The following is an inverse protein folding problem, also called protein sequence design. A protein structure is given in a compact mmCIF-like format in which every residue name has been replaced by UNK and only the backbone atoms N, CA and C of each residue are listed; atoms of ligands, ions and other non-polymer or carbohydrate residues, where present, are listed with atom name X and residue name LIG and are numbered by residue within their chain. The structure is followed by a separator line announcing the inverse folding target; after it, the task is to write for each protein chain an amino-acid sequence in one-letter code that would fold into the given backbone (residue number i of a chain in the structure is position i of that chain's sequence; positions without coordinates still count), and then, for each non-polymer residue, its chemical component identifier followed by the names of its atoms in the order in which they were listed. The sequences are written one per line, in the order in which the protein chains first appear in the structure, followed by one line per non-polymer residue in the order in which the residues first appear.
data_IF_856887797123
#
_entry.id   IF_856887797123
#
_cell.length_a   1.000
_cell.length_b   1.000
_cell.length_c   1.000
_cell.angle_alpha   90.00
_cell.angle_beta   90.00
_cell.angle_gamma   90.00
#
_symmetry.space_group_name_H-M   'P 1'
#
loop_
_entity.id
_entity.type
_entity.pdbx_description
1 polymer ?
#
# COMPACT_ATOMS: atom_id res chain seq x y z
N UNK A 1 -3.90 27.04 -8.77
CA UNK A 1 -4.32 27.60 -7.12
C UNK A 1 -2.83 27.83 -6.22
N UNK A 2 -3.24 28.98 -5.40
CA UNK A 2 -1.54 29.10 -5.01
C UNK A 2 -1.65 28.39 -3.61
N UNK A 3 -0.34 28.08 -3.57
CA UNK A 3 -0.44 27.00 -2.71
C UNK A 3 0.69 27.55 -1.43
N UNK A 4 -0.60 27.37 -0.10
CA UNK A 4 0.33 28.16 0.71
C UNK A 4 0.54 26.79 2.31
N UNK A 5 1.96 27.00 2.58
CA UNK A 5 2.32 25.84 3.11
C UNK A 5 2.60 25.65 4.52
N UNK A 6 2.39 25.02 5.55
CA UNK A 6 2.66 24.79 6.89
C UNK A 6 3.73 23.43 6.91
N UNK A 7 4.83 23.67 7.55
CA UNK A 7 5.76 22.69 8.30
C UNK A 7 5.00 21.32 8.38
N UNK A 8 5.56 20.44 8.55
CA UNK A 8 5.09 19.10 9.00
C UNK A 8 5.24 19.06 10.47
N UNK A 9 6.17 19.69 11.34
CA UNK A 9 6.60 20.05 12.43
C UNK A 9 5.66 21.16 13.71
N UNK A 10 5.36 22.50 12.19
CA UNK A 10 4.31 23.19 12.74
C UNK A 10 3.02 23.05 12.77
N UNK A 11 2.49 21.54 12.18
CA UNK A 11 0.96 21.78 11.85
C UNK A 11 0.89 20.58 12.30
N UNK A 12 1.14 20.27 13.85
CA UNK A 12 0.61 19.53 15.51
C UNK A 12 -0.21 18.18 15.08
N UNK A 13 0.02 17.51 13.92
CA UNK A 13 -0.72 16.53 13.47
C UNK A 13 0.39 15.31 13.24
N UNK A 14 1.76 15.34 13.24
CA UNK A 14 2.20 14.31 12.86
C UNK A 14 3.01 14.05 14.03
N UNK A 15 3.46 12.84 14.40
CA UNK A 15 4.12 12.11 15.80
C UNK A 15 5.21 12.85 15.52
N UNK A 16 6.22 12.77 16.79
CA UNK A 16 7.06 12.49 17.27
C UNK A 16 8.69 11.40 16.46
N UNK A 17 8.09 10.69 15.86
CA UNK A 17 8.85 10.05 14.93
C UNK A 17 8.92 10.84 13.71
N UNK A 18 7.51 10.89 13.31
CA UNK A 18 7.62 11.33 11.86
C UNK A 18 8.61 12.66 11.71
N UNK A 19 8.14 13.72 12.88
CA UNK A 19 9.04 14.87 12.79
C UNK A 19 10.58 14.56 12.92
N UNK A 20 11.18 13.79 13.51
CA UNK A 20 12.54 13.10 13.97
C UNK A 20 12.96 12.60 12.60
N UNK A 21 11.71 11.82 11.76
CA UNK A 21 12.83 11.62 10.59
C UNK A 21 12.48 12.15 9.14
N UNK A 22 11.74 13.28 9.53
CA UNK A 22 11.38 14.44 8.29
C UNK A 22 12.66 15.69 8.46
N UNK A 23 13.32 15.78 9.89
CA UNK A 23 14.20 16.25 10.34
C UNK A 23 15.66 15.26 10.46
N UNK A 24 15.50 14.25 10.01
CA UNK A 24 17.07 13.33 9.63
C UNK A 24 17.94 13.50 11.27
N UNK A 25 17.66 13.26 12.38
CA UNK A 25 18.04 12.96 13.35
C UNK A 25 19.08 12.59 13.41
N UNK A 26 20.07 12.02 13.60
CA UNK A 26 20.93 10.95 13.93
C UNK A 26 20.46 9.80 14.30
N UNK A 27 20.00 9.42 15.33
CA UNK A 27 19.15 8.58 16.25
C UNK A 27 18.86 7.63 15.14
N UNK A 28 17.86 8.15 13.96
CA UNK A 28 17.03 7.08 13.09
C UNK A 28 17.69 6.99 11.93
N UNK A 29 19.17 7.53 11.94
CA UNK A 29 19.99 7.16 10.51
C UNK A 29 20.06 5.48 10.51
N UNK A 30 20.47 4.57 11.84
CA UNK A 30 20.77 3.66 11.15
C UNK A 30 19.35 2.76 11.04
N UNK A 31 17.46 3.17 11.05
CA UNK A 31 16.54 2.94 10.06
C UNK A 31 16.55 2.84 9.33
N UNK A 32 16.94 3.61 8.15
CA UNK A 32 16.99 3.33 6.91
C UNK A 32 18.25 3.18 6.03
N UNK A 33 18.22 3.51 4.63
CA UNK A 33 19.81 3.73 4.27
C UNK A 33 20.06 4.54 3.65
N UNK A 34 18.53 5.88 2.69
CA UNK A 34 18.86 6.80 2.24
C UNK A 34 17.52 7.55 2.35
N UNK A 35 17.80 8.52 2.60
CA UNK A 35 16.66 9.90 2.81
C UNK A 35 15.96 10.00 1.06
N UNK A 36 15.03 10.50 0.92
CA UNK A 36 14.13 10.53 -0.49
C UNK A 36 14.51 11.44 -1.10
N UNK A 37 16.01 12.33 -1.20
CA UNK A 37 16.25 13.49 -1.94
C UNK A 37 16.34 12.95 -3.18
N UNK A 38 15.89 13.62 -4.54
CA UNK A 38 16.32 13.17 -5.49
C UNK A 38 17.50 12.90 -6.04
N UNK A 39 18.55 13.33 -5.26
CA UNK A 39 20.20 13.10 -6.29
C UNK A 39 20.49 11.65 -5.02
N UNK A 40 19.71 11.43 -3.90
CA UNK A 40 19.86 10.12 -3.53
C UNK A 40 19.64 8.97 -4.09
N UNK A 41 18.59 9.04 -5.25
CA UNK A 41 18.25 7.96 -6.26
C UNK A 41 19.46 7.17 -6.97
N UNK A 42 20.16 7.98 -7.58
CA UNK A 42 20.98 7.51 -8.11
C UNK A 42 21.91 6.12 -7.34
N UNK A 43 22.13 6.61 -6.34
CA UNK A 43 22.59 5.26 -5.26
C UNK A 43 21.80 4.52 -5.07
N UNK A 44 20.47 4.78 -4.92
CA UNK A 44 19.23 3.49 -4.71
C UNK A 44 19.18 3.11 -6.05
N UNK A 45 19.35 2.94 -7.16
CA UNK A 45 19.09 2.59 -8.76
C UNK A 45 20.16 1.68 -8.20
N UNK A 46 21.47 2.06 -8.28
CA UNK A 46 22.34 0.96 -8.32
C UNK A 46 22.35 -0.19 -7.31
N UNK A 47 22.33 -0.06 -6.13
CA UNK A 47 22.35 -0.86 -5.09
C UNK A 47 21.22 -1.70 -5.75
N UNK A 48 19.80 -1.77 -6.10
CA UNK A 48 18.77 -2.06 -6.34
C UNK A 48 18.97 -2.95 -7.72
N UNK A 49 19.80 -2.46 -8.24
CA UNK A 49 20.24 -3.07 -9.77
C UNK A 49 20.68 -4.13 -9.52
N UNK A 50 21.99 -4.38 -8.21
CA UNK A 50 22.63 -5.14 -8.06
C UNK A 50 22.33 -6.12 -7.69
N UNK A 51 21.20 -5.95 -6.52
CA UNK A 51 20.40 -6.78 -5.61
C UNK A 51 18.97 -7.41 -6.65
N UNK A 52 18.16 -6.80 -7.08
CA UNK A 52 17.12 -7.60 -7.77
C UNK A 52 17.46 -8.50 -8.95
N UNK A 53 16.33 -9.86 -8.29
CA UNK A 53 16.77 -10.86 -9.56
C UNK A 53 15.92 -10.36 -10.71
N UNK A 54 16.42 -10.24 -11.84
CA UNK A 54 15.92 -10.28 -12.80
C UNK A 54 14.92 -11.16 -13.84
N UNK A 55 14.93 -12.38 -13.25
CA UNK A 55 13.87 -13.42 -13.45
C UNK A 55 12.55 -12.89 -13.28
N UNK A 56 12.42 -12.51 -12.06
CA UNK A 56 11.29 -12.09 -11.74
C UNK A 56 10.38 -10.83 -12.50
N UNK A 57 10.77 -10.42 -13.24
CA UNK A 57 10.04 -9.37 -14.39
C UNK A 57 9.61 -10.32 -15.53
N UNK A 58 9.75 -11.29 -15.28
CA UNK A 58 8.71 -11.83 -16.54
C UNK A 58 7.57 -12.90 -16.28
N UNK A 59 7.82 -12.78 -15.14
CA UNK A 59 6.38 -13.52 -13.87
C UNK A 59 5.73 -11.99 -13.80
N UNK A 60 6.31 -11.05 -13.43
CA UNK A 60 5.09 -9.65 -12.94
C UNK A 60 4.95 -9.56 -14.25
N UNK A 61 5.19 -9.10 -15.09
CA UNK A 61 4.61 -8.63 -16.31
C UNK A 61 3.33 -9.35 -16.96
N UNK A 62 3.35 -10.44 -16.88
CA UNK A 62 2.92 -11.88 -17.02
C UNK A 62 1.62 -11.67 -16.34
N UNK A 63 1.52 -11.56 -15.58
CA UNK A 63 0.52 -11.77 -14.41
C UNK A 63 -0.27 -9.94 -14.36
N UNK A 64 0.70 -9.00 -14.45
CA UNK A 64 0.09 -7.50 -14.98
C UNK A 64 -0.85 -7.57 -16.06
N UNK A 65 -0.32 -8.41 -17.14
CA UNK A 65 -0.93 -8.31 -18.42
C UNK A 65 -2.30 -9.16 -18.39
N UNK A 66 -2.07 -10.52 -17.51
CA UNK A 66 -3.23 -11.22 -17.49
C UNK A 66 -4.52 -10.35 -16.67
N UNK A 67 -4.28 -9.19 -15.69
CA UNK A 67 -4.82 -8.42 -14.69
C UNK A 67 -5.62 -7.57 -15.33
N UNK A 68 -4.69 -7.12 -16.65
CA UNK A 68 -5.44 -6.02 -17.27
C UNK A 68 -6.13 -6.18 -18.39
N UNK A 69 -6.04 -7.24 -19.09
CA UNK A 69 -6.61 -8.04 -20.31
C UNK A 69 -8.24 -7.92 -20.44
N UNK A 70 -8.62 -7.78 -19.32
CA UNK A 70 -10.57 -7.41 -19.39
C UNK A 70 -10.67 -5.81 -19.03
N UNK A 71 -9.78 -5.21 -18.90
CA UNK A 71 -9.92 -3.70 -18.47
C UNK A 71 -9.04 -2.59 -19.58
N UNK A 72 -10.16 -1.59 -20.01
CA UNK A 72 -9.34 -0.87 -20.75
C UNK A 72 -8.73 0.03 -20.15
N UNK A 73 -7.63 0.15 -20.74
CA UNK A 73 -6.27 1.11 -20.23
C UNK A 73 -5.66 1.57 -20.87
N UNK A 74 -5.05 2.91 -20.59
CA UNK A 74 -4.33 3.76 -21.21
C UNK A 74 -3.15 2.99 -22.23
N UNK A 75 -2.75 4.15 -22.95
CA UNK A 75 -0.97 3.33 -23.87
C UNK A 75 0.20 3.57 -22.99
N UNK A 76 -0.29 4.56 -22.07
CA UNK A 76 0.85 4.50 -20.95
C UNK A 76 1.19 3.83 -20.23
N UNK A 77 0.29 3.31 -19.47
CA UNK A 77 -0.45 2.38 -18.42
C UNK A 77 0.72 0.75 -19.19
N UNK A 78 0.23 0.45 -20.68
CA UNK A 78 0.24 -0.48 -21.13
C UNK A 78 1.85 -0.32 -21.24
N UNK A 79 2.68 0.57 -21.77
CA UNK A 79 4.07 0.73 -22.10
C UNK A 79 4.57 0.62 -20.65
N UNK A 80 4.27 1.25 -19.58
CA UNK A 80 5.05 1.32 -18.30
C UNK A 80 4.76 -0.47 -17.58
N UNK A 81 3.85 -1.38 -18.10
CA UNK A 81 3.61 -2.49 -18.08
C UNK A 81 4.85 -3.35 -18.79
N UNK A 82 4.81 -3.21 -20.14
CA UNK A 82 6.15 -3.66 -21.43
C UNK A 82 7.41 -3.18 -20.45
N UNK A 83 7.31 -2.03 -20.04
CA UNK A 83 8.78 -1.20 -19.33
C UNK A 83 9.18 -2.38 -18.24
N UNK A 84 8.35 -3.10 -17.52
CA UNK A 84 8.86 -3.64 -16.62
C UNK A 84 9.85 -5.03 -16.86
N UNK A 85 9.76 -5.35 -18.05
CA UNK A 85 10.71 -6.36 -18.47
C UNK A 85 12.03 -6.04 -18.49
N UNK A 86 12.07 -4.78 -18.49
CA UNK A 86 13.91 -4.35 -19.24
C UNK A 86 14.25 -3.98 -17.88
N UNK A 87 15.98 -4.21 -17.85
CA UNK A 87 16.36 -4.20 -16.42
C UNK A 87 17.01 -2.64 -15.62
N UNK A 88 16.78 -2.04 -16.77
CA UNK A 88 16.87 -0.46 -16.66
C UNK A 88 15.81 -0.20 -16.03
N UNK A 89 14.52 -0.26 -15.98
CA UNK A 89 13.32 -0.15 -15.52
C UNK A 89 12.92 -0.17 -13.93
N UNK A 90 12.64 0.44 -13.23
CA UNK A 90 12.61 0.50 -11.59
C UNK A 90 10.91 1.29 -11.07
N UNK A 91 10.51 0.88 -9.94
CA UNK A 91 9.45 1.29 -9.67
C UNK A 91 9.35 2.34 -8.19
N UNK A 92 8.38 2.94 -7.98
CA UNK A 92 8.21 3.88 -7.17
C UNK A 92 6.69 3.27 -6.76
N UNK A 93 6.91 2.40 -5.63
CA UNK A 93 5.28 2.42 -4.62
C UNK A 93 4.23 2.86 -3.94
N UNK A 94 3.14 3.04 -3.87
CA UNK A 94 2.53 2.79 -2.66
C UNK A 94 1.45 1.94 -2.63
N UNK A 95 0.52 1.74 -1.32
CA UNK A 95 -0.44 0.90 -1.27
C UNK A 95 -1.49 1.27 -0.28
N UNK A 96 -2.47 0.56 -0.30
CA UNK A 96 -3.45 0.98 0.12
C UNK A 96 -5.14 -0.34 0.13
N UNK A 97 -5.88 -0.12 1.16
CA UNK A 97 -6.57 -0.99 1.63
C UNK A 97 -7.49 -0.45 0.27
N UNK A 98 -8.70 -1.54 -0.18
CA UNK A 98 -9.73 -1.30 -1.00
C UNK A 98 -10.87 -1.29 -0.53
N UNK A 99 -10.66 0.16 -0.16
CA UNK A 99 -11.84 1.30 0.57
C UNK A 99 -12.44 1.60 -0.38
N UNK A 100 -14.24 1.21 -0.25
CA UNK A 100 -15.33 1.84 -0.64
C UNK A 100 -15.33 3.18 -1.61
N UNK A 101 -15.47 2.89 -2.59
CA UNK A 101 -15.12 4.53 -3.74
C UNK A 101 -14.37 5.15 -2.82
N UNK A 102 -13.08 4.70 -3.14
CA UNK A 102 -11.70 5.63 -2.49
C UNK A 102 -11.24 5.58 -1.28
N UNK A 103 -12.34 5.77 -0.25
CA UNK A 103 -12.80 5.90 1.04
C UNK A 103 -11.90 7.57 1.70
N UNK A 104 -10.90 7.77 2.61
CA UNK A 104 -10.25 8.55 2.50
C UNK A 104 -9.40 9.61 1.48
N UNK A 105 -9.41 10.71 0.93
CA UNK A 105 -8.52 11.73 0.46
C UNK A 105 -7.14 11.03 0.20
N UNK A 106 -6.43 10.33 1.13
CA UNK A 106 -5.31 10.34 1.38
C UNK A 106 -5.19 9.20 0.42
N UNK A 107 -5.88 8.23 -0.50
CA UNK A 107 -6.01 7.03 -0.92
C UNK A 107 -5.57 7.92 -2.33
N UNK A 108 -5.80 8.96 -2.58
CA UNK A 108 -5.57 9.88 -3.95
C UNK A 108 -4.49 10.55 -4.03
N UNK A 109 -4.33 10.90 -3.01
CA UNK A 109 -2.78 12.02 -2.70
C UNK A 109 -1.38 10.72 -2.93
N UNK A 110 -1.87 9.46 -1.66
CA UNK A 110 -0.47 8.91 -2.39
C UNK A 110 -0.16 8.51 -3.75
N UNK A 111 -1.05 8.25 -4.47
CA UNK A 111 -1.26 7.75 -5.70
C UNK A 111 -0.45 8.51 -6.74
N UNK A 112 -1.11 10.17 -6.51
CA UNK A 112 -0.59 11.37 -7.06
C UNK A 112 0.96 11.63 -6.57
N UNK A 113 1.36 11.45 -5.58
CA UNK A 113 2.53 11.73 -5.29
C UNK A 113 3.42 10.67 -5.63
N UNK A 114 3.47 9.19 -5.77
CA UNK A 114 3.76 8.25 -6.97
C UNK A 114 3.77 8.42 -8.14
N UNK A 115 2.96 8.92 -8.97
CA UNK A 115 3.02 9.59 -10.57
C UNK A 115 3.75 10.75 -10.24
N UNK A 116 3.98 11.75 -9.28
CA UNK A 116 4.80 13.04 -9.54
C UNK A 116 6.39 12.09 -9.23
N UNK A 117 6.21 11.80 -8.44
CA UNK A 117 8.16 11.13 -8.12
C UNK A 117 8.55 10.60 -9.36
N UNK A 118 8.16 9.59 -9.78
CA UNK A 118 8.36 8.92 -11.08
C UNK A 118 8.38 9.76 -12.34
N UNK A 119 7.73 10.87 -12.51
CA UNK A 119 7.85 12.18 -13.52
C UNK A 119 9.67 12.83 -13.39
N UNK A 120 9.70 12.96 -11.92
CA UNK A 120 10.76 13.52 -11.42
C UNK A 120 12.17 12.85 -11.86
N UNK A 121 11.97 11.66 -11.34
CA UNK A 121 12.90 10.41 -11.30
C UNK A 121 13.36 10.47 -12.89
N UNK A 122 12.21 10.57 -13.50
CA UNK A 122 12.64 10.84 -15.59
C UNK A 122 13.16 11.24 -15.53
N UNK A 123 13.18 12.10 -15.44
CA UNK A 123 13.38 14.39 -15.90
C UNK A 123 14.90 14.27 -15.31
N UNK A 124 15.08 13.98 -14.02
CA UNK A 124 16.42 13.85 -13.59
C UNK A 124 17.51 12.56 -14.14
N UNK A 125 17.07 11.53 -14.28
CA UNK A 125 17.70 10.28 -14.79
C UNK A 125 17.28 9.86 -15.98
N UNK A 126 17.27 10.06 -17.21
CA UNK A 126 16.59 10.11 -18.37
C UNK A 126 17.03 8.57 -18.81
N UNK A 127 18.21 7.84 -18.43
CA UNK A 127 18.48 6.36 -19.01
C UNK A 127 17.94 5.55 -18.52
N UNK A 128 17.12 5.94 -17.34
CA UNK A 128 15.73 4.91 -16.14
C UNK A 128 14.73 4.87 -16.86
N UNK A 129 14.05 3.88 -16.77
CA UNK A 129 12.28 4.30 -16.86
C UNK A 129 11.47 4.14 -15.00
N UNK A 130 10.59 4.74 -14.91
CA UNK A 130 10.22 4.52 -13.50
C UNK A 130 8.58 4.80 -13.47
N UNK A 131 8.22 3.42 -12.86
CA UNK A 131 6.90 3.14 -13.06
C UNK A 131 6.27 2.99 -11.67
N UNK A 132 5.33 4.25 -11.60
CA UNK A 132 4.38 4.04 -10.52
C UNK A 132 3.51 3.05 -10.42
N UNK A 133 3.43 2.68 -8.74
CA UNK A 133 3.09 1.31 -9.11
C UNK A 133 2.07 1.64 -7.60
N UNK A 134 0.48 1.57 -7.39
CA UNK A 134 -0.09 1.10 -6.75
C UNK A 134 -0.66 -0.59 -6.22
N UNK A 135 -0.17 -0.64 -4.96
CA UNK A 135 -0.23 -1.99 -4.47
C UNK A 135 -1.65 -1.83 -4.09
N UNK A 136 -2.59 -2.72 -4.42
CA UNK A 136 -3.97 -2.82 -3.59
C UNK A 136 -3.26 -4.11 -2.12
N UNK A 137 -4.17 -4.19 -1.16
CA UNK A 137 -3.88 -4.59 -0.26
C UNK A 137 -5.43 -5.65 -0.04
N UNK A 138 -5.06 -6.77 -1.08
CA UNK A 138 -6.36 -7.52 -1.27
C UNK A 138 -6.46 -8.94 -0.61
N UNK A 139 -4.91 -9.40 0.21
CA UNK A 139 -5.28 -10.33 0.99
C UNK A 139 -5.76 -9.67 2.67
N UNK A 140 -6.13 -8.59 2.51
CA UNK A 140 -6.23 -8.38 3.81
C UNK A 140 -7.35 -8.73 4.49
N UNK A 141 -8.21 -8.59 5.46
CA UNK A 141 -8.98 -8.84 6.25
C UNK A 141 -10.18 -7.95 7.01
N UNK A 142 -9.45 -7.06 7.30
CA UNK A 142 -10.27 -6.11 8.04
C UNK A 142 -11.34 -5.11 7.16
N UNK A 143 -12.37 -5.58 6.55
CA UNK A 143 -14.07 -5.32 6.42
C UNK A 143 -14.37 -3.93 6.98
N UNK A 144 -14.23 -3.86 8.08
CA UNK A 144 -14.79 -2.54 8.93
C UNK A 144 -14.09 -1.43 8.50
N UNK A 145 -12.72 -1.32 7.93
CA UNK A 145 -12.03 -0.26 7.63
C UNK A 145 -12.52 0.39 6.17
N UNK A 146 -12.61 -0.87 5.68
CA UNK A 146 -12.88 -0.55 3.92
C UNK A 146 -14.81 -0.29 3.52
N UNK A 147 -15.60 -1.00 4.95
CA UNK A 147 -16.69 -1.33 4.35
C UNK A 147 -17.66 0.23 4.23
N UNK A 148 -17.38 1.32 4.04
CA UNK A 148 -17.59 2.54 3.50
C UNK A 148 -16.92 3.73 3.28
N UNK A 149 -17.91 4.90 3.19
CA UNK A 149 -17.31 6.11 2.85
C UNK A 149 -18.58 7.06 3.26
N UNK A 150 -17.62 8.35 3.61
CA UNK A 150 -18.08 9.51 4.29
C UNK A 150 -18.74 10.54 2.85
N UNK A 151 -20.24 10.72 2.40
CA UNK A 151 -20.44 12.02 2.37
C UNK A 151 -21.83 13.02 2.48
N UNK A 152 -20.91 14.40 2.60
CA UNK A 152 -22.30 15.21 3.21
C UNK A 152 -22.57 15.00 5.01
N UNK A 153 -21.69 14.46 5.74
CA UNK A 153 -21.54 14.34 6.79
C UNK A 153 -22.72 12.83 6.92
N UNK A 154 -22.73 12.26 6.14
CA UNK A 154 -23.56 10.66 6.15
C UNK A 154 -22.75 9.33 6.10
N UNK A 155 -22.74 8.16 6.30
CA UNK A 155 -22.21 7.15 6.32
C UNK A 155 -22.18 6.21 5.43
N UNK A 156 -21.94 6.03 4.32
CA UNK A 156 -22.61 4.78 3.18
C UNK A 156 -21.81 3.61 3.31
N UNK A 157 -22.56 3.07 4.11
CA UNK A 157 -21.91 1.41 4.57
C UNK A 157 -22.40 0.29 3.75
N UNK A 158 -21.70 -0.74 2.98
CA UNK A 158 -21.50 -2.01 2.74
C UNK A 158 -22.60 -2.91 3.80
N UNK A 159 -23.86 -3.18 4.37
CA UNK A 159 -23.42 -4.24 5.07
C UNK A 159 -23.46 -5.26 4.52
N UNK A 160 -22.25 -5.96 5.03
CA UNK A 160 -22.27 -7.51 4.23
C UNK A 160 -21.04 -8.16 5.29
N UNK A 161 -21.57 -9.52 5.53
CA UNK A 161 -20.36 -10.38 6.32
C UNK A 161 -19.36 -10.49 5.56
N UNK A 162 -18.02 -10.31 6.31
CA UNK A 162 -17.01 -10.96 5.47
C UNK A 162 -16.28 -11.48 6.24
N UNK A 163 -15.40 -12.98 5.65
CA UNK A 163 -14.69 -13.87 6.24
C UNK A 163 -13.60 -14.23 4.75
N UNK A 164 -12.48 -14.03 5.75
CA UNK A 164 -11.08 -13.86 4.35
C UNK A 164 -10.71 -13.05 3.95
N UNK A 165 -9.84 -12.82 2.60
CA UNK A 165 -9.36 -12.23 2.18
C UNK A 165 -10.65 -10.86 1.37
N UNK A 166 -10.19 -9.89 1.78
CA UNK A 166 -10.97 -8.25 1.09
C UNK A 166 -11.37 -8.38 -0.42
N UNK A 167 -10.58 -9.02 -0.92
CA UNK A 167 -9.62 -8.68 -2.50
C UNK A 167 -11.15 -9.99 -3.81
N UNK A 168 -11.25 -11.28 -2.81
CA UNK A 168 -12.21 -12.43 -3.18
C UNK A 168 -13.50 -11.79 -2.94
N UNK A 169 -13.46 -10.77 -1.86
CA UNK A 169 -15.18 -10.64 -1.78
C UNK A 169 -15.97 -10.29 -2.97
N UNK A 170 -17.11 -10.59 -3.16
CA UNK A 170 -18.27 -10.61 -4.22
C UNK A 170 -18.51 -9.14 -3.81
N UNK A 171 -18.96 -8.25 -5.21
CA UNK A 171 -19.94 -6.84 -5.16
C UNK A 171 -20.99 -7.08 -4.50
N UNK A 172 -21.50 -7.94 -4.24
CA UNK A 172 -23.30 -8.38 -4.52
C UNK A 172 -23.58 -7.17 -2.75
N UNK A 173 -24.85 -6.89 -2.81
CA UNK A 173 -25.34 -5.66 -2.30
C UNK A 173 -24.73 -4.24 -2.46
N UNK A 174 -23.69 -4.10 -3.39
CA UNK A 174 -23.29 -2.69 -3.56
C UNK A 174 -24.19 -1.89 -4.54
N UNK A 175 -25.24 -2.60 -5.01
CA UNK A 175 -26.24 -2.10 -5.85
C UNK A 175 -27.28 -1.07 -4.35
N UNK A 176 -27.96 -2.07 -3.33
CA UNK A 176 -28.46 -0.43 -2.43
C UNK A 176 -27.56 0.02 -2.26
N UNK A 177 -26.37 -0.14 -1.67
CA UNK A 177 -25.16 1.06 -0.92
C UNK A 177 -25.49 2.61 -2.31
N UNK A 178 -25.37 1.80 -4.13
CA UNK A 178 -25.55 2.90 -4.81
C UNK A 178 -26.88 3.31 -4.80
N UNK A 179 -28.17 3.08 -4.73
CA UNK A 179 -29.52 3.56 -4.88
C UNK A 179 -29.66 4.62 -3.88
N UNK A 180 -29.04 4.11 -2.56
CA UNK A 180 -28.94 5.49 -1.58
C UNK A 180 -27.60 6.85 -2.15
N UNK A 181 -26.77 6.26 -1.92
CA UNK A 181 -26.01 7.01 -2.77
C UNK A 181 -25.83 7.99 -3.42
N UNK A 182 -27.02 7.70 -4.93
CA UNK A 182 -27.50 8.43 -5.78
C UNK A 182 -28.61 9.14 -5.81
N UNK A 183 -29.36 8.90 -4.61
CA UNK A 183 -30.34 9.53 -4.23
C UNK A 183 -29.65 10.93 -3.49
N UNK A 184 -28.90 11.02 -2.33
CA UNK A 184 -28.15 11.91 -1.66
C UNK A 184 -27.29 12.91 -2.55
N UNK A 185 -26.85 12.31 -3.59
CA UNK A 185 -25.77 13.18 -4.58
C UNK A 185 -26.66 13.87 -5.63
N UNK A 186 -28.28 13.89 -5.96
CA UNK A 186 -28.83 14.42 -6.73
C UNK A 186 -28.65 14.42 -8.32
N UNK A 187 -28.85 15.61 -9.05
CA UNK A 187 -28.91 14.86 -10.81
C UNK A 187 -28.02 15.77 -11.39
N UNK A 188 -27.20 17.04 -11.31
CA UNK A 188 -26.17 17.63 -11.49
C UNK A 188 -25.59 16.52 -12.51
N UNK A 189 -24.77 17.54 -13.89
CA UNK A 189 -23.76 16.58 -14.56
C UNK A 189 -22.18 15.19 -13.53
N UNK A 190 -22.10 16.29 -12.88
CA UNK A 190 -21.08 16.21 -12.09
C UNK A 190 -21.51 15.15 -10.92
N UNK A 191 -22.98 15.25 -10.32
CA UNK A 191 -23.24 13.24 -10.01
C UNK A 191 -23.43 12.68 -10.86
N UNK A 192 -24.32 12.84 -11.69
CA UNK A 192 -23.92 11.94 -13.07
C UNK A 192 -22.38 11.07 -13.09
N UNK A 193 -21.74 12.04 -13.17
CA UNK A 193 -20.56 11.19 -13.54
C UNK A 193 -19.87 10.56 -12.78
N UNK A 194 -20.07 10.60 -11.44
CA UNK A 194 -19.50 9.72 -9.89
C UNK A 194 -20.75 8.93 -9.89
N UNK A 195 -21.33 9.10 -9.99
CA UNK A 195 -23.12 7.51 -10.24
C UNK A 195 -22.57 6.61 -11.24
N UNK A 196 -22.07 7.07 -12.64
CA UNK A 196 -21.88 6.29 -13.58
C UNK A 196 -20.16 6.11 -13.45
N UNK A 197 -19.41 6.23 -12.11
CA UNK A 197 -17.93 5.75 -12.04
C UNK A 197 -17.64 4.79 -10.94
N UNK A 198 -19.18 4.94 -9.97
CA UNK A 198 -19.00 3.95 -9.13
C UNK A 198 -20.44 2.59 -9.55
N UNK A 199 -21.16 2.69 -10.70
CA UNK A 199 -21.65 1.93 -11.47
C UNK A 199 -20.72 0.66 -11.88
N UNK A 200 -19.88 1.64 -12.65
CA UNK A 200 -19.32 0.61 -13.50
C UNK A 200 -17.75 0.23 -12.90
N UNK A 201 -17.40 0.44 -11.57
CA UNK A 201 -16.06 0.06 -10.81
C UNK A 201 -17.10 -1.22 -10.16
N UNK A 202 -18.19 -0.99 -9.72
CA UNK A 202 -18.42 -1.46 -8.35
C UNK A 202 -20.00 -2.61 -8.64
N UNK A 203 -21.03 -2.53 -10.09
CA UNK A 203 -21.74 -3.35 -10.12
C UNK A 203 -21.44 -3.70 -11.44
N UNK A 204 -20.36 -3.60 -12.50
CA UNK A 204 -19.66 -4.49 -13.75
C UNK A 204 -18.81 -5.46 -13.36
N UNK A 205 -18.56 -5.63 -11.96
CA UNK A 205 -17.48 -6.64 -11.16
C UNK A 205 -17.72 -7.77 -10.73
N UNK A 206 -17.21 -9.10 -10.57
CA UNK A 206 -17.90 -9.83 -9.41
C UNK A 206 -17.10 -9.40 -8.30
N UNK A 207 -15.80 -9.47 -8.10
CA UNK A 207 -15.04 -8.96 -7.04
C UNK A 207 -14.25 -7.74 -6.33
N UNK A 208 -14.11 -7.48 -5.22
CA UNK A 208 -13.72 -6.29 -4.78
C UNK A 208 -12.67 -5.73 -5.33
N UNK A 209 -11.60 -6.53 -5.96
CA UNK A 209 -10.20 -6.54 -6.22
C UNK A 209 -9.96 -6.05 -7.98
N UNK A 210 -11.61 -6.68 -8.71
CA UNK A 210 -11.60 -6.09 -9.81
C UNK A 210 -12.15 -4.84 -9.62
N UNK A 211 -13.49 -4.85 -9.17
CA UNK A 211 -14.04 -3.35 -8.55
C UNK A 211 -12.77 -2.41 -8.51
N UNK A 212 -11.59 -2.04 -7.64
CA UNK A 212 -11.13 -1.76 -7.10
C UNK A 212 -9.96 -1.20 -8.67
N UNK A 213 -9.50 -2.61 -9.04
CA UNK A 213 -8.71 -2.08 -10.54
C UNK A 213 -9.28 -1.37 -11.14
N UNK A 214 -10.65 -1.12 -11.23
CA UNK A 214 -11.72 -0.32 -12.46
C UNK A 214 -11.65 0.96 -11.80
N UNK A 215 -11.61 1.03 -10.71
CA UNK A 215 -11.94 2.41 -10.23
C UNK A 215 -10.34 3.30 -10.28
N UNK A 216 -9.18 2.75 -9.76
CA UNK A 216 -8.30 3.35 -9.83
C UNK A 216 -7.24 3.58 -11.40
N UNK A 217 -7.73 2.98 -12.02
CA UNK A 217 -7.71 2.74 -13.24
C UNK A 217 -8.26 3.98 -14.34
N UNK A 218 -9.67 4.03 -13.67
CA UNK A 218 -10.59 5.21 -13.97
C UNK A 218 -9.83 6.02 -13.90
N UNK A 219 -9.33 6.72 -12.33
CA UNK A 219 -8.87 7.62 -12.11
C UNK A 219 -7.61 8.13 -12.38
N UNK A 220 -6.77 7.34 -12.45
CA UNK A 220 -5.35 7.85 -12.98
C UNK A 220 -4.62 6.63 -13.73
N UNK A 221 -4.95 5.68 -14.65
CA UNK A 221 -4.86 5.04 -15.54
C UNK A 221 -3.92 5.79 -17.15
N UNK A 222 -4.80 7.11 -17.28
CA UNK A 222 -4.01 8.33 -17.82
C UNK A 222 -2.46 8.69 -17.59
N UNK A 223 -2.06 8.55 -16.64
CA UNK A 223 -1.13 8.98 -15.81
C UNK A 223 -0.16 7.91 -15.61
N UNK A 224 -0.62 6.62 -16.56
CA UNK A 224 0.69 5.44 -16.07
C UNK A 224 0.81 4.55 -14.69
N UNK A 225 -0.33 4.96 -14.19
CA UNK A 225 -0.55 4.31 -12.97
C UNK A 225 -0.94 2.50 -12.89
N UNK A 226 0.40 1.88 -12.67
CA UNK A 226 -0.35 0.54 -12.65
C UNK A 226 -0.55 -0.19 -11.61
N UNK A 227 -1.92 -0.61 -11.69
CA UNK A 227 -2.52 -0.93 -10.13
C UNK A 227 -1.81 -2.57 -10.30
N UNK A 228 -1.26 -3.23 -8.98
CA UNK A 228 -0.84 -4.60 -8.85
C UNK A 228 -1.67 -4.91 -7.63
N UNK A 229 -2.41 -6.36 -8.19
CA UNK A 229 -3.38 -7.47 -7.20
C UNK A 229 -1.62 -8.37 -6.84
N UNK A 230 -1.25 -8.43 -5.38
CA UNK A 230 -0.23 -9.16 -5.53
C UNK A 230 -0.68 -10.33 -4.54
N UNK A 231 -1.65 -11.21 -4.83
CA UNK A 231 -3.02 -12.33 -4.17
C UNK A 231 -2.40 -13.30 -5.59
N UNK A 232 -1.37 -13.84 -5.98
CA UNK A 232 -0.81 -14.39 -7.17
C UNK A 232 0.10 -15.58 -6.93
N UNK A 233 -0.27 -17.00 -7.14
CA UNK A 233 1.05 -17.74 -7.03
C UNK A 233 2.22 -17.67 -7.75
N UNK A 234 2.34 -16.83 -9.18
CA UNK A 234 3.44 -16.93 -9.85
C UNK A 234 4.02 -15.61 -9.07
N UNK A 235 3.62 -14.74 -8.61
CA UNK A 235 3.92 -13.88 -8.01
C UNK A 235 4.80 -14.11 -6.60
N UNK A 236 4.29 -15.01 -5.90
CA UNK A 236 4.60 -15.25 -4.53
C UNK A 236 5.75 -16.80 -4.80
N UNK A 237 5.86 -17.39 -5.75
CA UNK A 237 7.02 -18.03 -5.91
C UNK A 237 8.19 -17.50 -5.53
N UNK A 238 8.82 -16.46 -6.03
CA UNK A 238 9.97 -15.63 -5.76
C UNK A 238 10.42 -15.35 -4.46
N UNK A 239 8.94 -15.50 -3.64
CA UNK A 239 8.73 -15.13 -2.35
C UNK A 239 8.76 -16.38 -1.29
N UNK A 240 9.07 -17.58 -2.17
CA UNK A 240 9.18 -18.98 -1.19
C UNK A 240 10.04 -19.38 -0.10
N UNK A 241 11.23 -18.69 -0.42
CA UNK A 241 12.59 -19.22 0.02
C UNK A 241 12.41 -18.01 1.51
N UNK A 242 11.75 -16.92 1.57
CA UNK A 242 11.42 -15.93 2.15
C UNK A 242 10.60 -16.72 3.32
N UNK A 243 9.82 -16.91 2.57
CA UNK A 243 8.37 -17.57 3.53
C UNK A 243 8.56 -18.74 4.26
N UNK A 244 9.51 -19.60 3.63
CA UNK A 244 10.16 -20.68 4.32
C UNK A 244 10.99 -20.15 5.65
N UNK A 245 12.09 -19.31 5.38
CA UNK A 245 13.16 -18.53 6.40
C UNK A 245 11.99 -18.84 7.51
N UNK A 246 10.95 -17.58 7.40
CA UNK A 246 10.01 -17.36 8.43
C UNK A 246 9.50 -18.70 9.36
N UNK A 247 8.82 -19.22 8.34
CA UNK A 247 8.07 -20.78 8.99
C UNK A 247 9.12 -21.42 10.01
N UNK A 248 10.73 -21.40 9.63
CA UNK A 248 11.43 -22.31 10.38
C UNK A 248 12.24 -21.61 11.42
N UNK A 249 12.51 -19.92 10.67
CA UNK A 249 13.36 -19.38 11.63
C UNK A 249 12.89 -18.36 12.64
N UNK A 250 11.54 -17.93 11.85
CA UNK A 250 11.12 -16.38 12.95
C UNK A 250 12.01 -15.49 12.74
N UNK A 251 12.73 -15.30 11.65
CA UNK A 251 13.67 -14.35 10.98
C UNK A 251 13.28 -12.51 11.64
N UNK A 252 12.26 -12.81 10.65
CA UNK A 252 11.73 -11.39 11.14
C UNK A 252 10.76 -10.88 12.57
N UNK A 253 10.40 -12.04 13.28
CA UNK A 253 10.16 -12.11 15.08
C UNK A 253 12.09 -11.73 15.62
N UNK A 254 12.39 -11.87 15.37
CA UNK A 254 14.20 -11.59 16.19
C UNK A 254 14.24 -10.25 15.69
N UNK A 255 14.63 -9.85 14.37
CA UNK A 255 15.33 -8.92 14.01
C UNK A 255 14.55 -7.77 14.06
N UNK A 256 13.09 -8.04 14.22
CA UNK A 256 11.84 -7.01 14.17
C UNK A 256 12.21 -5.79 15.70
N UNK A 257 11.82 -7.46 16.77
CA UNK A 257 12.18 -6.62 18.04
C UNK A 257 13.75 -6.41 18.62
N UNK A 258 14.45 -6.51 18.34
CA UNK A 258 15.71 -5.52 18.40
C UNK A 258 15.90 -4.19 18.03
N UNK A 259 14.88 -4.13 17.26
CA UNK A 259 14.90 -2.70 16.74
C UNK A 259 13.61 -1.91 17.37
N UNK A 260 12.53 -2.71 17.25
CA UNK A 260 11.33 -2.19 18.58
C UNK A 260 11.98 -1.41 19.91
N UNK A 261 13.03 -2.18 20.08
CA UNK A 261 13.68 -1.55 21.47
C UNK A 261 14.62 -0.41 21.50
N UNK A 262 14.74 -0.36 20.33
CA UNK A 262 15.62 1.13 19.73
C UNK A 262 14.63 2.49 19.31
N UNK A 263 13.59 1.91 19.69
CA UNK A 263 12.19 2.61 19.22
C UNK A 263 11.52 3.09 20.31
N UNK A 264 11.78 2.54 21.70
CA UNK A 264 11.30 2.65 22.73
C UNK A 264 11.08 4.19 23.42
N UNK A 265 11.27 4.83 22.87
CA UNK A 265 10.93 6.47 23.35
C UNK A 265 9.98 6.59 22.16
N UNK A 266 9.56 5.75 21.23
CA UNK A 266 8.50 6.77 19.78
C UNK A 266 7.38 5.50 20.43
N UNK A 267 6.07 5.75 20.44
CA UNK A 267 4.91 4.91 20.63
C UNK A 267 4.50 3.65 19.34
N UNK A 268 5.22 3.26 19.23
CA UNK A 268 5.28 2.85 17.99
C UNK A 268 4.15 0.98 17.91
N UNK A 269 3.25 0.74 17.02
CA UNK A 269 2.07 0.46 17.29
C UNK A 269 2.35 -1.23 16.88
N UNK A 270 3.12 -1.81 16.14
CA UNK A 270 3.86 -3.10 15.64
C UNK A 270 4.20 -3.72 16.58
N UNK A 271 3.69 -5.14 16.69
CA UNK A 271 4.68 -6.15 17.54
C UNK A 271 4.60 -7.40 16.81
N UNK A 272 5.81 -7.39 16.27
CA UNK A 272 6.29 -8.65 15.48
C UNK A 272 5.13 -10.28 15.94
N UNK A 273 5.13 -11.15 15.44
CA UNK A 273 4.68 -12.37 16.18
C UNK A 273 5.60 -13.35 15.78
N UNK A 274 5.79 -14.26 16.26
CA UNK A 274 6.56 -15.51 15.84
C UNK A 274 6.75 -15.87 14.60
N UNK A 275 5.95 -16.61 13.97
CA UNK A 275 5.20 -16.28 12.33
C UNK A 275 4.49 -15.33 11.91
N UNK A 276 5.13 -14.76 11.17
CA UNK A 276 4.93 -12.78 10.33
C UNK A 276 3.69 -13.80 9.08
N UNK A 277 2.86 -14.85 9.07
CA UNK A 277 2.27 -15.20 8.02
C UNK A 277 0.75 -15.81 8.19
N UNK A 278 -0.04 -15.61 7.30
CA UNK A 278 -1.17 -16.18 7.53
C UNK A 278 -1.57 -17.32 6.36
N UNK A 279 -2.06 -18.40 7.11
CA UNK A 279 -2.79 -18.85 5.69
C UNK A 279 -4.11 -18.72 5.47
N UNK A 280 -4.46 -18.72 4.34
CA UNK A 280 -5.32 -17.85 3.18
C UNK A 280 -5.95 -19.06 2.19
N UNK A 281 -7.41 -19.16 2.34
CA UNK A 281 -8.40 -19.36 1.29
C UNK A 281 -9.57 -18.08 0.93
N UNK A 282 -10.74 -18.49 0.38
CA UNK A 282 -10.99 -17.93 -0.48
C UNK A 282 -12.18 -17.30 0.65
N UNK A 283 -12.30 -18.13 1.78
CA UNK A 283 -13.12 -17.71 3.17
C UNK A 283 -12.80 -17.84 4.30
N UNK A 284 -11.82 -17.57 4.76
CA UNK A 284 -10.61 -18.09 5.44
C UNK A 284 -9.40 -17.71 5.02
N UNK A 285 -8.52 -16.13 6.19
CA UNK A 285 -7.56 -15.96 6.57
C UNK A 285 -6.77 -16.15 7.90
N UNK A 286 -6.16 -17.11 8.03
CA UNK A 286 -5.86 -17.46 9.96
C UNK A 286 -4.44 -17.13 10.51
N UNK A 287 -3.99 -17.52 11.18
CA UNK A 287 -3.18 -17.18 11.54
C UNK A 287 -2.24 -18.17 11.62
N UNK A 288 -1.35 -18.37 10.96
CA UNK A 288 0.14 -19.81 11.15
C UNK A 288 0.45 -20.25 12.61
N UNK A 289 0.34 -20.69 13.73
CA UNK A 289 1.03 -20.87 14.87
C UNK A 289 1.64 -21.96 14.79
N UNK A 290 3.08 -21.85 15.66
CA UNK A 290 3.69 -23.36 15.99
C UNK A 290 3.80 -23.63 17.00
N UNK A 291 3.13 -24.99 17.08
CA UNK A 291 3.28 -25.52 18.88
C UNK A 291 3.02 -26.95 18.63
N UNK A 292 4.04 -27.24 20.03
CA UNK A 292 4.45 -28.68 20.12
C UNK A 292 5.27 -29.15 18.66
N UNK A 293 6.06 -28.70 17.99
CA UNK A 293 6.66 -29.11 16.36
C UNK A 293 5.39 -29.18 15.79
N UNK A 294 4.27 -28.65 15.74
CA UNK A 294 3.00 -28.39 14.66
C UNK A 294 2.74 -27.23 14.77
N UNK A 295 2.52 -26.80 12.84
CA UNK A 295 2.06 -25.60 12.67
C UNK A 295 0.50 -25.41 12.43
N UNK A 296 -0.01 -25.09 13.72
CA UNK A 296 -1.61 -24.88 13.63
C UNK A 296 -2.23 -23.43 13.00
N UNK A 297 -3.15 -23.86 11.93
CA UNK A 297 -3.95 -22.53 11.40
C UNK A 297 -4.81 -22.63 12.91
N UNK A 298 -5.04 -21.18 13.23
CA UNK A 298 -5.75 -20.57 14.25
C UNK A 298 -7.05 -20.44 13.77
N UNK A 299 -8.21 -20.91 14.99
CA UNK A 299 -9.17 -21.05 14.75
C UNK A 299 -9.64 -22.38 13.65
N UNK A 300 -9.01 -23.37 13.61
CA UNK A 300 -9.17 -24.09 13.00
C UNK A 300 -8.65 -25.77 14.04
N UNK A 301 -9.58 -26.61 12.67
CA UNK A 301 -8.83 -28.46 13.12
C UNK A 301 -7.42 -28.74 12.00
N UNK A 302 -7.06 -27.67 11.66
CA UNK A 302 -5.98 -27.67 10.04
C UNK A 302 -4.77 -27.83 10.88
N UNK A 303 -3.80 -28.41 10.68
CA UNK A 303 -2.42 -28.77 11.37
C UNK A 303 -1.49 -29.33 10.51
N UNK A 304 -0.42 -29.21 10.06
CA UNK A 304 0.68 -29.73 9.30
C UNK A 304 1.85 -29.86 10.23
N UNK A 305 2.55 -30.94 10.17
CA UNK A 305 3.94 -31.13 9.97
C UNK A 305 4.75 -30.04 9.32
N UNK A 306 6.24 -29.90 9.69
CA UNK A 306 6.91 -29.19 8.83
C UNK A 306 7.41 -29.45 7.31
N UNK A 307 7.32 -30.72 7.06
CA UNK A 307 7.25 -31.65 6.10
C UNK A 307 6.35 -30.98 5.21
N UNK A 308 5.01 -31.07 5.59
CA UNK A 308 3.45 -31.25 4.87
C UNK A 308 3.73 -29.51 4.54
N UNK A 309 3.99 -28.30 5.53
CA UNK A 309 3.70 -27.02 5.57
C UNK A 309 4.62 -26.29 3.89
N UNK A 310 5.69 -26.86 4.52
CA UNK A 310 6.76 -26.94 3.41
C UNK A 310 6.37 -27.60 2.09
N UNK A 311 5.70 -28.53 1.82
CA UNK A 311 5.48 -29.10 0.36
C UNK A 311 4.11 -28.40 -0.09
N UNK A 312 3.11 -27.79 1.12
CA UNK A 312 2.05 -26.81 0.78
C UNK A 312 2.71 -25.90 0.34
N UNK A 313 3.98 -24.63 0.89
CA UNK A 313 4.60 -23.76 0.38
C UNK A 313 4.77 -23.99 -1.66
N UNK A 314 5.61 -24.81 -1.40
CA UNK A 314 5.99 -25.31 -2.59
C UNK A 314 4.70 -25.26 -3.73
N UNK A 315 4.15 -26.35 -3.34
CA UNK A 315 3.20 -26.32 -4.58
C UNK A 315 2.10 -25.17 -4.26
N UNK A 316 1.37 -24.67 -3.25
CA UNK A 316 0.48 -23.41 -3.78
C UNK A 316 1.14 -22.45 -2.48
N UNK A 317 2.12 -21.29 -2.94
CA UNK A 317 2.61 -20.17 -2.36
C UNK A 317 1.48 -19.12 -2.39
N UNK A 318 0.17 -18.97 -3.31
CA UNK A 318 -1.12 -18.63 -3.26
C UNK A 318 -1.48 -18.29 -1.93
N UNK A 319 -1.50 -19.86 -0.76
CA UNK A 319 -1.83 -19.67 0.44
C UNK A 319 -1.13 -19.34 1.70
N UNK A 320 -0.39 -18.77 1.43
CA UNK A 320 0.36 -17.96 2.04
C UNK A 320 0.60 -16.55 2.23
N UNK A 321 0.04 -15.71 2.96
CA UNK A 321 -0.45 -14.00 3.04
C UNK A 321 0.28 -13.73 3.93
N UNK A 322 1.30 -12.73 3.49
CA UNK A 322 2.17 -12.23 4.23
C UNK A 322 1.37 -11.15 5.40
N UNK A 323 1.69 -10.80 6.13
CA UNK A 323 1.56 -9.75 7.66
C UNK A 323 2.04 -8.67 7.28
N UNK A 324 1.66 -7.79 8.03
CA UNK A 324 1.94 -6.28 7.59
C UNK A 324 3.68 -6.11 8.07
N UNK A 325 4.27 -6.94 8.84
CA UNK A 325 6.02 -6.89 8.82
C UNK A 325 6.72 -7.91 7.64
N UNK A 326 5.97 -8.46 6.91
CA UNK A 326 6.51 -9.92 5.84
C UNK A 326 5.92 -8.84 4.50
N UNK A 327 5.20 -8.54 4.45
CA UNK A 327 3.90 -7.90 2.92
C UNK A 327 5.11 -6.84 2.49
N UNK A 328 6.20 -5.61 3.34
CA UNK A 328 7.14 -4.90 2.69
C UNK A 328 8.27 -5.49 2.16
N UNK A 329 8.49 -7.37 2.55
CA UNK A 329 9.47 -8.00 1.78
C UNK A 329 8.92 -8.70 0.91
N UNK A 330 7.55 -8.98 0.57
CA UNK A 330 7.08 -9.67 -0.70
C UNK A 330 6.96 -8.60 -1.72
N UNK A 331 6.76 -7.34 -1.63
CA UNK A 331 6.72 -6.32 -2.29
C UNK A 331 8.31 -5.92 -2.78
N UNK A 332 9.25 -6.11 -2.17
CA UNK A 332 10.40 -5.64 -2.76
C UNK A 332 11.13 -6.83 -3.34
N UNK A 333 10.77 -7.82 -3.37
CA UNK A 333 11.37 -9.05 -4.03
C UNK A 333 10.86 -9.11 -5.04
N UNK A 334 9.12 -8.56 -5.58
CA UNK A 334 8.47 -9.29 -6.40
C UNK A 334 8.87 -8.14 -7.57
N UNK A 335 9.06 -6.65 -7.35
CA UNK A 335 9.47 -5.18 -7.58
C UNK A 335 10.94 -5.22 -7.58
N UNK A 336 11.46 -4.25 -8.57
CA UNK A 336 12.34 -3.32 -8.59
C UNK A 336 12.11 -2.19 -7.87
N UNK A 337 11.36 -2.23 -6.56
CA UNK A 337 11.18 -0.69 -6.26
C UNK A 337 12.05 0.26 -5.28
N UNK A 338 12.37 1.47 -5.94
CA UNK A 338 13.35 2.16 -5.29
C UNK A 338 12.69 3.12 -4.20
N UNK A 339 11.52 3.19 -3.82
CA UNK A 339 10.93 4.24 -2.91
C UNK A 339 9.40 3.75 -2.87
N UNK A 340 9.31 3.85 -1.58
CA UNK A 340 7.29 3.34 -0.77
C UNK A 340 7.18 4.78 -0.26
N UNK A 341 6.17 4.96 -0.86
CA UNK A 341 5.42 6.37 -0.48
C UNK A 341 4.05 5.51 0.44
N UNK A 342 4.72 6.33 2.18
CA UNK A 342 3.29 6.08 3.02
C UNK A 342 2.79 7.30 3.61
N UNK A 343 1.41 7.05 4.39
CA UNK A 343 1.43 8.14 5.51
C UNK A 343 2.60 7.68 6.80
N UNK A 344 1.84 8.70 7.75
CA UNK A 344 3.32 8.44 8.54
C UNK A 344 3.47 7.24 10.05
N UNK A 345 1.86 6.79 9.55
CA UNK A 345 1.80 5.36 10.79
C UNK A 345 2.53 4.42 9.73
N UNK A 346 2.38 4.42 8.51
CA UNK A 346 3.05 3.55 7.46
C UNK A 346 4.61 3.86 7.76
N UNK A 347 5.44 4.90 7.17
CA UNK A 347 6.33 5.10 7.46
C UNK A 347 7.04 4.59 8.89
N UNK A 348 6.38 5.04 10.26
CA UNK A 348 6.34 4.56 11.46
C UNK A 348 7.25 2.83 11.66
N UNK A 349 6.37 1.96 11.17
CA UNK A 349 6.44 0.91 11.08
C UNK A 349 7.54 0.54 10.02
N UNK A 350 7.52 1.14 8.72
CA UNK A 350 8.07 0.19 7.61
C UNK A 350 10.16 0.62 8.57
N UNK A 351 10.55 1.85 9.16
CA UNK A 351 11.44 2.18 9.98
C UNK A 351 11.77 1.10 11.24
N UNK A 352 10.95 0.09 11.11
CA UNK A 352 11.08 -0.85 12.43
C UNK A 352 11.86 -1.89 11.57
N UNK A 353 11.69 -2.17 10.26
CA UNK A 353 11.58 -3.33 9.35
C UNK A 353 13.53 -3.50 8.79
N UNK A 354 14.14 -2.24 8.81
CA UNK A 354 15.15 -1.95 8.58
C UNK A 354 16.35 -3.37 8.32
N UNK A 355 16.68 -3.42 9.98
CA UNK A 355 17.44 -4.86 10.55
C UNK A 355 16.56 -6.00 9.99
N UNK A 356 15.50 -6.43 9.86
CA UNK A 356 14.89 -7.68 9.20
C UNK A 356 15.75 -7.79 7.67
N UNK A 357 15.35 -6.39 6.91
CA UNK A 357 16.02 -6.32 5.01
C UNK A 357 17.29 -6.83 5.56
N UNK A 358 17.88 -5.91 6.13
CA UNK A 358 19.76 -5.84 6.58
C UNK A 358 20.14 -7.61 6.67
N UNK A 359 19.34 -8.70 7.43
CA UNK A 359 19.50 -10.17 7.54
C UNK A 359 18.96 -10.60 6.26
N UNK A 360 17.57 -10.09 5.95
CA UNK A 360 17.58 -11.18 4.33
C UNK A 360 18.21 -10.76 3.19
N UNK A 361 18.87 -9.84 3.26
CA UNK A 361 19.81 -8.95 2.44
C UNK A 361 19.38 -8.82 1.17
N UNK A 362 18.16 -7.94 0.96
CA UNK A 362 17.12 -7.47 -0.15
C UNK A 362 17.32 -5.78 0.46
N UNK A 363 17.32 -5.14 -0.70
CA UNK A 363 17.71 -3.55 -0.76
C UNK A 363 16.06 -2.79 -0.20
N UNK A 364 16.35 -2.34 0.92
CA UNK A 364 15.82 -1.32 1.86
C UNK A 364 15.33 -0.25 0.45
N UNK A 365 13.85 -0.08 0.46
CA UNK A 365 13.78 1.24 -0.35
C UNK A 365 13.32 2.55 0.88
N UNK A 366 13.84 3.28 -0.44
CA UNK A 366 13.52 4.78 0.33
C UNK A 366 12.31 5.05 1.03
N UNK A 367 12.07 5.75 1.92
CA UNK A 367 11.01 5.34 2.65
C UNK A 367 10.62 7.60 2.47
N UNK A 368 9.35 7.25 1.41
CA UNK A 368 8.97 9.01 1.52
C UNK A 368 7.83 9.32 2.11
N UNK A 369 7.63 10.24 2.81
CA UNK A 369 6.20 10.48 3.77
C UNK A 369 5.33 11.36 2.65
N UNK A 370 3.78 10.73 2.20
CA UNK A 370 3.07 11.46 1.29
C UNK A 370 2.95 12.82 1.46
N UNK A 371 2.45 13.15 0.52
CA UNK A 371 2.27 14.69 0.87
C UNK A 371 0.68 14.68 2.04
N UNK A 372 0.69 15.71 2.57
CA UNK A 372 -0.37 15.92 3.34
C UNK A 372 -1.23 17.18 3.16
N UNK A 373 -2.85 17.26 2.05
CA UNK A 373 -3.46 18.35 1.59
C UNK A 373 -4.72 18.50 2.33
N UNK A 374 -4.62 19.78 2.59
CA UNK A 374 -6.39 19.85 3.14
C UNK A 374 -6.66 21.17 1.67
N UNK A 375 -8.36 20.31 2.04
CA UNK A 375 -9.12 21.34 0.72
C UNK A 375 -9.66 22.47 1.60
N UNK A 376 -9.68 23.45 1.06
CA UNK A 376 -10.30 24.65 1.88
C UNK A 376 -10.75 25.33 0.60
N UNK A 377 -12.32 25.70 0.91
CA UNK A 377 -13.24 26.37 0.31
C UNK A 377 -12.53 27.81 0.06
N UNK A 378 -13.18 28.59 -1.13
CA UNK A 378 -12.78 30.01 -1.48
C UNK A 378 -13.91 31.04 -0.14
N UNK A 379 -14.85 30.47 0.29
CA UNK A 379 -15.79 31.22 1.85
C UNK A 379 -14.78 30.74 2.86
N UNK A 380 -14.04 29.67 2.85
CA UNK A 380 -13.43 29.68 4.15
C UNK A 380 -12.12 30.49 4.28
N UNK A 381 -11.55 30.56 3.60
CA UNK A 381 -10.86 31.64 2.82
C UNK A 381 -10.42 32.92 3.14
N UNK A 382 -11.89 33.18 2.53
CA UNK A 382 -12.09 34.70 2.79
C UNK A 382 -12.91 35.15 3.82
N UNK A 383 -13.17 33.87 4.79
CA UNK A 383 -13.64 34.37 5.82
C UNK A 383 -12.34 34.30 7.29
N UNK A 384 -11.13 33.49 6.73
CA UNK A 384 -9.79 33.51 7.34
C UNK A 384 -8.97 35.24 7.41
N UNK A 385 -9.11 35.14 6.21
CA UNK A 385 -8.58 36.82 5.85
C UNK A 385 -8.85 37.79 6.38
N UNK A 386 -10.56 37.79 6.16
CA UNK A 386 -11.55 38.57 7.12
C UNK A 386 -11.41 38.75 8.62
N UNK A 387 -10.32 37.44 9.40
CA UNK A 387 -10.47 37.05 10.60
C UNK A 387 -8.99 37.58 10.83
N UNK A 388 -8.33 37.94 9.73
CA UNK A 388 -7.06 38.33 10.35
C UNK A 388 -6.33 36.46 10.20
N UNK A 389 -6.46 35.33 10.47
CA UNK A 389 -6.05 34.47 10.70
C UNK A 389 -4.79 33.91 9.11
N UNK A 390 -4.17 33.21 10.10
CA UNK A 390 -2.64 32.51 8.95
C UNK A 390 -3.24 31.00 9.34
N UNK A 391 -2.54 30.34 8.15
CA UNK A 391 -2.50 29.10 8.13
C UNK A 391 -2.43 28.15 9.30
N UNK A 392 -1.14 29.08 10.21
CA UNK A 392 -1.03 28.36 11.54
C UNK A 392 -2.01 28.73 12.06
N UNK A 393 -2.71 30.10 12.80
CA UNK A 393 -3.75 29.81 13.27
C UNK A 393 -4.86 29.02 13.27
N UNK A 394 -5.19 29.04 11.61
CA UNK A 394 -6.08 27.50 11.87
C UNK A 394 -5.48 25.99 12.38
N UNK A 395 -4.30 25.64 11.65
CA UNK A 395 -3.91 24.56 12.88
C UNK A 395 -3.86 24.38 13.68
N UNK A 396 -3.31 25.72 14.75
CA UNK A 396 -3.50 25.58 16.22
C UNK A 396 -4.98 24.82 16.95
N UNK A 397 -4.21 24.31 18.36
CA UNK A 397 -5.17 23.54 18.94
C UNK A 397 -6.50 24.49 19.57
N UNK A 398 -7.55 24.33 19.35
CA UNK A 398 -8.86 24.80 19.85
C UNK A 398 -8.62 25.13 21.04
N UNK A 399 -8.50 26.26 21.93
CA UNK A 399 -8.18 26.32 23.07
C UNK A 399 -10.12 25.85 23.84
N UNK A 400 -10.18 25.17 24.90
CA UNK A 400 -11.55 25.40 25.27
C UNK A 400 -12.19 26.28 26.05
#
# INVERSE_FOLDING_TARGET
MPTDCISYQNSGYFSLLMNDYLDQKNDLQSLYNRFPTIENFEGQILEKQANYDNSNRVSLVSVLQKQYAAIETSHLTQQNIEALKVTNTFTVTTGHQLNLFTGPLYFLYKIISTINLTKELKAKYPAYNFVPIYWMATEDHDFEEINYFNFKGRKFRWNKESTGPVGRLSTEGLSEVFELYAQELGSSTNAETLKNQFKDAYLKHDNLADATRHLANSLFGTYGLVILDADNADLKRPFIPFAKEELLQQTSHKAVLETTEKLKKYNIQVNPREINLFYIEDKMRERIILEEGKYKINNTKIEFSEEEILALLESNPEMFSPNVIMRPLYQEVILPNLSYIGGGGEIAYWLELKSFFDTVKVTFPMLLVRNSVLLATEKQIKKADKLELTWSDLFSKQAD
#
